data_IF_396114070394
#
_entry.id   IF_396114070394
#
_cell.length_a   1.000
_cell.length_b   1.000
_cell.length_c   1.000
_cell.angle_alpha   90.00
_cell.angle_beta   90.00
_cell.angle_gamma   90.00
#
_symmetry.space_group_name_H-M   'P 1'
#
loop_
_entity.id
_entity.type
_entity.pdbx_description
1 polymer ?
#
# COMPACT_ATOMS: atom_id res chain seq x y z
N UNK A 1 38.69 -33.39 10.05
CA UNK A 1 37.55 -33.20 9.56
C UNK A 1 37.06 -33.43 8.21
N UNK A 2 36.61 -34.91 8.45
CA UNK A 2 36.67 -35.73 7.05
C UNK A 2 35.34 -35.52 6.28
N UNK A 3 35.58 -34.45 5.16
CA UNK A 3 34.76 -34.50 4.08
C UNK A 3 33.98 -35.78 3.99
N UNK A 4 33.01 -35.57 3.74
CA UNK A 4 32.48 -37.42 3.71
C UNK A 4 32.84 -37.13 1.83
N UNK A 5 33.49 -38.41 1.80
CA UNK A 5 33.93 -38.89 0.31
C UNK A 5 32.61 -38.85 -0.55
N UNK A 6 32.59 -37.86 -1.70
CA UNK A 6 31.91 -37.54 -2.54
C UNK A 6 31.89 -36.36 -3.19
N UNK A 7 32.11 -35.05 -2.16
CA UNK A 7 32.06 -33.71 -1.81
C UNK A 7 32.90 -32.91 -2.97
N UNK A 8 32.89 -32.92 -3.91
CA UNK A 8 33.44 -31.97 -5.04
C UNK A 8 33.46 -30.95 -4.38
N UNK A 9 33.83 -30.41 -3.29
CA UNK A 9 34.54 -28.89 -3.29
C UNK A 9 35.41 -28.61 -4.10
N UNK A 10 34.93 -27.12 -4.45
CA UNK A 10 36.19 -26.53 -5.38
C UNK A 10 37.12 -26.17 -4.47
N UNK A 11 36.95 -25.98 -2.89
CA UNK A 11 38.08 -25.93 -1.64
C UNK A 11 38.70 -27.26 -1.18
N UNK A 12 39.90 -27.37 -1.90
CA UNK A 12 40.54 -29.11 -1.74
C UNK A 12 39.58 -30.31 -1.51
N UNK A 13 39.89 -31.44 -2.48
CA UNK A 13 40.53 -32.16 -1.65
C UNK A 13 40.69 -32.67 -0.41
N UNK A 14 39.91 -33.53 0.21
CA UNK A 14 39.94 -33.75 1.03
C UNK A 14 41.25 -33.92 2.03
N UNK A 15 42.09 -33.11 3.29
CA UNK A 15 43.25 -32.80 3.37
C UNK A 15 43.37 -32.39 5.22
N UNK A 16 44.12 -33.03 5.94
CA UNK A 16 44.18 -32.82 7.14
C UNK A 16 44.62 -31.10 6.93
N UNK A 17 44.13 -30.32 7.72
CA UNK A 17 44.41 -29.03 7.97
C UNK A 17 45.98 -29.07 9.09
N UNK A 18 46.58 -28.02 9.28
CA UNK A 18 47.66 -27.95 10.56
C UNK A 18 46.93 -28.65 11.82
N UNK A 19 48.01 -30.15 12.05
CA UNK A 19 47.43 -30.83 12.70
C UNK A 19 48.30 -30.09 14.14
N UNK A 20 47.70 -30.01 15.16
CA UNK A 20 47.87 -29.87 16.74
C UNK A 20 47.68 -30.68 17.46
N UNK A 21 48.90 -30.74 18.22
CA UNK A 21 49.12 -32.26 19.20
C UNK A 21 49.69 -31.39 20.74
N UNK A 22 48.63 -31.75 21.68
CA UNK A 22 49.12 -31.27 23.01
C UNK A 22 47.67 -31.58 23.71
N UNK A 23 47.83 -30.99 25.36
CA UNK A 23 46.73 -31.57 26.45
C UNK A 23 46.01 -31.57 25.73
N UNK A 24 44.97 -31.98 26.17
CA UNK A 24 43.67 -31.92 26.17
C UNK A 24 42.75 -30.57 26.41
N UNK A 25 43.07 -30.36 27.85
CA UNK A 25 42.43 -28.75 28.61
C UNK A 25 43.05 -27.89 27.95
N UNK A 26 44.49 -27.67 26.93
CA UNK A 26 44.51 -26.48 25.77
C UNK A 26 44.08 -26.68 24.42
N UNK A 27 43.66 -27.72 24.02
CA UNK A 27 43.17 -28.43 22.32
C UNK A 27 41.71 -28.08 22.72
N UNK A 28 40.93 -28.54 23.46
CA UNK A 28 39.59 -28.90 23.62
C UNK A 28 38.95 -27.07 23.66
N UNK A 29 38.82 -26.49 24.32
CA UNK A 29 38.63 -25.29 24.38
C UNK A 29 38.78 -24.26 23.19
N UNK A 30 39.94 -24.40 22.08
CA UNK A 30 40.53 -24.14 20.46
C UNK A 30 39.56 -24.52 19.73
N UNK A 31 39.13 -26.34 20.25
CA UNK A 31 38.13 -26.49 19.03
C UNK A 31 36.66 -26.33 18.96
N UNK A 32 36.64 -26.55 20.67
CA UNK A 32 34.59 -26.23 20.69
C UNK A 32 34.49 -24.71 19.85
N UNK A 33 35.25 -23.83 20.80
CA UNK A 33 35.55 -22.30 20.02
C UNK A 33 35.59 -22.09 18.37
N UNK A 34 36.42 -23.06 18.03
CA UNK A 34 36.70 -23.45 16.20
C UNK A 34 34.74 -23.88 15.45
N UNK A 35 34.54 -24.96 16.10
CA UNK A 35 33.10 -25.48 16.28
C UNK A 35 32.06 -24.96 16.50
N UNK A 36 32.22 -23.69 17.11
CA UNK A 36 31.09 -23.01 17.63
C UNK A 36 31.06 -21.75 16.35
N UNK A 37 32.11 -21.49 16.17
CA UNK A 37 32.11 -20.26 14.66
C UNK A 37 31.92 -20.67 13.36
N UNK A 38 32.51 -22.29 13.16
CA UNK A 38 32.67 -22.74 11.67
C UNK A 38 31.13 -23.60 11.27
N UNK A 39 30.25 -24.20 12.29
CA UNK A 39 29.49 -24.85 12.63
C UNK A 39 28.20 -24.21 13.18
N UNK A 40 27.99 -24.01 14.47
CA UNK A 40 26.88 -23.21 15.04
C UNK A 40 25.96 -21.92 14.85
N UNK A 41 27.40 -21.24 14.08
CA UNK A 41 27.17 -19.91 13.83
C UNK A 41 26.40 -20.13 12.50
N UNK A 42 27.35 -20.86 11.41
CA UNK A 42 26.75 -21.01 9.84
C UNK A 42 25.02 -21.66 10.17
N UNK A 43 25.26 -22.59 10.99
CA UNK A 43 23.44 -23.51 10.80
C UNK A 43 22.69 -22.73 11.29
N UNK A 44 22.91 -21.54 12.62
CA UNK A 44 21.98 -20.89 13.07
C UNK A 44 21.72 -19.27 11.98
N UNK A 45 22.46 -18.96 11.42
CA UNK A 45 22.40 -18.41 10.41
C UNK A 45 21.82 -18.13 8.67
N UNK A 46 22.14 -19.55 9.03
CA UNK A 46 21.82 -20.54 7.92
C UNK A 46 19.50 -20.77 7.82
N UNK A 47 19.96 -20.88 9.25
CA UNK A 47 18.18 -21.65 9.54
C UNK A 47 17.42 -19.83 9.87
N UNK A 48 18.34 -18.89 9.86
CA UNK A 48 18.04 -17.19 9.35
C UNK A 48 16.98 -16.74 8.28
N UNK A 49 18.29 -17.32 7.45
CA UNK A 49 17.86 -17.18 5.96
C UNK A 49 16.65 -17.79 5.46
N UNK A 50 16.61 -18.37 5.87
CA UNK A 50 15.46 -19.39 5.75
C UNK A 50 14.41 -19.38 5.87
N UNK A 51 14.25 -18.75 7.18
CA UNK A 51 13.62 -17.84 7.70
C UNK A 51 13.03 -16.63 7.41
N UNK A 52 13.86 -15.90 7.09
CA UNK A 52 13.35 -14.77 6.29
C UNK A 52 13.01 -15.04 4.75
N UNK A 53 13.67 -15.30 4.16
CA UNK A 53 13.32 -16.31 2.44
C UNK A 53 11.64 -16.49 2.88
N UNK A 54 11.39 -17.40 3.85
CA UNK A 54 9.71 -18.14 3.70
C UNK A 54 8.84 -17.21 4.11
N UNK A 55 9.23 -16.12 5.23
CA UNK A 55 8.23 -14.82 5.88
C UNK A 55 8.24 -13.97 4.70
N UNK A 56 9.23 -13.57 3.85
CA UNK A 56 9.31 -12.67 3.01
C UNK A 56 8.25 -13.09 1.53
N UNK A 57 8.55 -14.18 1.42
CA UNK A 57 7.88 -15.17 0.15
C UNK A 57 6.15 -15.34 0.64
N UNK A 58 6.07 -15.34 1.83
CA UNK A 58 4.69 -15.65 2.66
C UNK A 58 3.55 -13.92 2.81
N UNK A 59 4.04 -12.81 2.98
CA UNK A 59 4.41 -11.66 3.12
C UNK A 59 4.03 -11.19 1.70
N UNK A 60 4.51 -11.52 0.43
CA UNK A 60 4.37 -11.61 -1.04
C UNK A 60 3.06 -11.81 -1.53
N UNK A 61 2.90 -13.18 -0.89
CA UNK A 61 1.54 -14.11 -1.15
C UNK A 61 0.17 -13.10 -0.99
N UNK A 62 0.52 -13.16 0.53
CA UNK A 62 -1.09 -12.50 1.03
C UNK A 62 -1.36 -10.90 0.04
N UNK A 63 0.15 -10.33 -0.30
CA UNK A 63 -0.52 -9.03 -0.84
C UNK A 63 -0.57 -8.86 -2.30
N UNK A 64 -0.27 -9.77 -2.83
CA UNK A 64 -0.20 -9.74 -4.29
C UNK A 64 0.71 -8.78 -5.08
N UNK A 65 1.39 -8.27 -4.14
CA UNK A 65 2.36 -7.51 -4.79
C UNK A 65 3.69 -8.24 -4.99
N UNK A 66 3.65 -8.84 -5.89
CA UNK A 66 4.69 -9.60 -6.80
C UNK A 66 5.58 -8.41 -7.45
N UNK A 67 6.70 -8.80 -6.92
CA UNK A 67 7.91 -8.01 -7.28
C UNK A 67 9.31 -7.86 -6.69
N UNK A 68 10.02 -7.24 -5.78
CA UNK A 68 11.03 -6.86 -5.08
C UNK A 68 10.93 -8.21 -3.91
N UNK A 69 9.79 -8.13 -3.18
CA UNK A 69 9.86 -8.80 -1.61
C UNK A 69 9.97 -10.33 -2.36
N UNK A 70 9.46 -10.95 -3.12
CA UNK A 70 8.93 -12.41 -3.87
C UNK A 70 10.20 -12.74 -4.61
N UNK A 71 11.15 -11.66 -5.85
CA UNK A 71 12.16 -12.10 -5.99
C UNK A 71 13.81 -12.47 -4.67
N UNK A 72 13.42 -11.48 -3.73
CA UNK A 72 14.37 -11.46 -2.47
C UNK A 72 14.55 -12.21 -1.79
N UNK A 73 12.66 -12.73 -1.41
CA UNK A 73 12.49 -14.04 -0.28
C UNK A 73 13.00 -15.44 -1.51
N UNK A 74 12.70 -15.68 -2.91
CA UNK A 74 13.30 -16.61 -3.77
C UNK A 74 14.90 -17.01 -3.35
N UNK A 75 15.78 -15.36 -3.44
CA UNK A 75 16.99 -15.52 -3.34
C UNK A 75 17.54 -15.66 -2.01
N UNK A 76 16.78 -15.38 -0.90
CA UNK A 76 17.14 -15.69 0.28
C UNK A 76 17.31 -16.87 0.82
N UNK A 77 15.77 -17.78 0.58
CA UNK A 77 15.24 -18.83 0.67
C UNK A 77 16.44 -20.20 0.01
N UNK A 78 16.52 -19.90 -1.25
CA UNK A 78 17.49 -20.69 -1.92
C UNK A 78 18.91 -20.38 -1.46
N UNK A 79 19.07 -19.26 -1.04
CA UNK A 79 20.53 -19.42 -0.56
C UNK A 79 20.35 -20.03 0.81
N UNK A 80 19.81 -20.33 1.60
CA UNK A 80 19.63 -21.19 2.62
C UNK A 80 19.34 -22.74 2.49
N UNK A 81 18.88 -23.00 1.25
CA UNK A 81 18.84 -24.23 0.44
C UNK A 81 20.57 -24.87 0.43
N UNK A 82 20.37 -24.09 -0.15
CA UNK A 82 22.33 -23.92 -0.67
C UNK A 82 23.26 -24.26 0.17
N UNK A 83 23.42 -23.88 1.29
CA UNK A 83 24.24 -23.64 2.22
C UNK A 83 23.57 -24.82 3.33
N UNK A 84 22.44 -25.33 3.21
CA UNK A 84 22.10 -26.67 4.05
C UNK A 84 23.04 -27.51 3.63
N UNK A 85 23.63 -28.08 2.41
CA UNK A 85 24.21 -28.89 2.19
C UNK A 85 25.95 -29.26 2.78
N UNK A 86 26.16 -27.69 3.74
CA UNK A 86 27.71 -27.90 4.33
C UNK A 86 27.06 -28.94 5.79
N UNK A 87 25.86 -28.82 6.17
CA UNK A 87 25.68 -29.75 7.22
C UNK A 87 24.94 -30.54 7.38
N UNK A 88 24.05 -31.16 6.23
CA UNK A 88 23.21 -32.20 5.93
C UNK A 88 23.91 -32.94 4.96
N UNK A 89 23.86 -34.12 4.92
CA UNK A 89 24.20 -34.94 4.16
C UNK A 89 23.23 -35.51 2.82
N UNK A 90 23.23 -34.81 1.67
CA UNK A 90 22.09 -35.19 1.01
C UNK A 90 22.38 -36.39 0.20
N UNK A 91 21.10 -37.19 0.50
CA UNK A 91 20.43 -38.41 -0.39
C UNK A 91 20.77 -38.47 -1.66
N UNK A 92 22.03 -39.43 -2.01
CA UNK A 92 22.22 -39.48 -3.26
C UNK A 92 23.62 -39.85 -3.61
N UNK A 93 24.14 -40.39 -4.75
CA UNK A 93 24.99 -41.32 -4.78
C UNK A 93 25.85 -39.71 -5.85
N UNK A 94 27.42 -39.66 -5.28
CA UNK A 94 28.01 -38.64 -6.39
C UNK A 94 28.06 -39.51 -7.98
N UNK A 95 27.48 -38.33 -8.73
CA UNK A 95 27.95 -37.24 -8.83
C UNK A 95 26.44 -36.37 -9.06
N UNK A 96 25.66 -36.69 -8.66
CA UNK A 96 24.27 -36.52 -8.65
C UNK A 96 24.06 -35.50 -7.89
N UNK A 97 23.99 -35.32 -6.20
CA UNK A 97 24.82 -34.06 -5.30
C UNK A 97 24.33 -33.25 -5.84
N UNK A 98 26.17 -32.82 -6.78
CA UNK A 98 26.75 -31.83 -6.88
C UNK A 98 26.14 -31.31 -8.39
N UNK A 99 25.40 -32.07 -9.20
CA UNK A 99 24.50 -31.43 -10.11
C UNK A 99 23.50 -30.96 -9.69
N UNK A 100 22.74 -31.49 -8.82
CA UNK A 100 21.50 -30.82 -8.07
C UNK A 100 21.75 -29.44 -7.46
N UNK A 101 22.66 -29.64 -6.42
CA UNK A 101 23.37 -28.21 -5.65
C UNK A 101 23.80 -27.11 -6.96
N UNK A 102 24.50 -27.46 -7.48
CA UNK A 102 24.88 -26.84 -9.26
C UNK A 102 23.59 -26.01 -9.76
N UNK A 103 22.32 -26.90 -9.80
CA UNK A 103 21.29 -26.81 -10.58
C UNK A 103 20.22 -25.64 -9.93
N UNK A 104 20.35 -26.17 -8.43
CA UNK A 104 19.85 -24.78 -7.36
C UNK A 104 20.08 -23.33 -7.57
N UNK A 105 21.78 -23.10 -8.11
CA UNK A 105 22.50 -21.74 -7.99
C UNK A 105 21.11 -20.98 -9.40
N UNK A 106 21.16 -21.54 -9.85
CA UNK A 106 20.43 -20.72 -11.02
C UNK A 106 19.43 -20.09 -10.98
N UNK A 107 18.50 -20.82 -10.59
CA UNK A 107 17.49 -20.18 -9.40
C UNK A 107 17.24 -19.45 -8.53
N UNK A 108 18.24 -19.65 -7.68
CA UNK A 108 18.62 -18.56 -6.88
C UNK A 108 19.44 -17.18 -6.96
N UNK A 109 20.33 -17.10 -8.14
CA UNK A 109 21.21 -16.20 -9.04
C UNK A 109 20.38 -15.32 -9.59
N UNK A 110 19.40 -16.32 -10.17
CA UNK A 110 18.44 -15.73 -11.22
C UNK A 110 17.18 -15.02 -10.44
N UNK A 111 16.52 -14.69 -9.14
CA UNK A 111 16.12 -14.60 -8.61
C UNK A 111 16.66 -13.40 -7.81
N UNK A 112 17.60 -13.11 -7.72
CA UNK A 112 18.58 -12.37 -7.43
C UNK A 112 18.87 -10.59 -8.05
N UNK A 113 19.42 -11.29 -9.69
CA UNK A 113 19.38 -10.49 -10.48
C UNK A 113 18.14 -9.78 -10.90
N UNK A 114 16.77 -10.56 -11.00
CA UNK A 114 15.89 -10.04 -11.04
C UNK A 114 15.74 -9.39 -9.46
N UNK A 115 15.62 -9.58 -8.35
CA UNK A 115 15.57 -8.67 -7.48
C UNK A 115 15.92 -7.10 -7.95
N UNK A 116 17.02 -7.08 -8.13
CA UNK A 116 18.18 -5.74 -8.67
C UNK A 116 17.03 -4.71 -9.51
N UNK A 117 17.06 -5.46 -11.18
CA UNK A 117 16.06 -4.81 -11.48
C UNK A 117 15.29 -4.78 -10.98
N UNK A 118 14.10 -5.09 -10.56
CA UNK A 118 13.04 -4.52 -9.20
C UNK A 118 13.19 -3.61 -8.67
N UNK A 119 14.54 -3.25 -8.01
CA UNK A 119 14.54 -2.41 -7.39
C UNK A 119 14.81 -0.59 -7.98
N UNK A 120 15.29 -0.89 -9.46
CA UNK A 120 15.05 0.20 -10.03
C UNK A 120 14.08 0.29 -10.79
N UNK A 121 13.37 -0.17 -10.42
CA UNK A 121 11.54 -0.21 -11.63
C UNK A 121 11.45 -0.82 -12.77
N UNK A 122 13.18 -1.17 -13.38
CA UNK A 122 12.80 -2.24 -14.26
C UNK A 122 12.56 -3.48 -15.08
N UNK A 123 11.69 -3.48 -15.74
CA UNK A 123 11.55 -5.20 -16.22
C UNK A 123 12.23 -4.96 -17.88
N UNK A 124 13.17 -6.52 -17.78
CA UNK A 124 13.48 -6.94 -19.15
C UNK A 124 12.88 -8.49 -19.85
N UNK A 125 12.01 -8.32 -20.13
CA UNK A 125 11.33 -9.61 -20.34
C UNK A 125 12.07 -10.82 -21.25
N UNK A 126 12.90 -9.87 -22.35
CA UNK A 126 13.73 -11.04 -22.83
C UNK A 126 14.97 -11.74 -22.36
N UNK A 127 15.56 -10.54 -21.25
CA UNK A 127 16.80 -10.81 -20.67
C UNK A 127 16.36 -11.77 -19.24
N UNK A 128 15.19 -12.12 -18.87
CA UNK A 128 14.34 -12.77 -17.58
C UNK A 128 13.84 -14.15 -18.14
N UNK A 129 13.25 -14.03 -19.42
CA UNK A 129 13.37 -15.57 -20.34
C UNK A 129 14.31 -16.30 -20.75
N UNK A 130 15.51 -15.69 -21.08
CA UNK A 130 16.87 -16.07 -21.04
C UNK A 130 17.38 -17.01 -19.56
N UNK A 131 17.07 -15.75 -18.30
CA UNK A 131 17.69 -16.74 -17.33
C UNK A 131 16.76 -17.44 -16.84
N UNK A 132 15.21 -17.61 -17.58
CA UNK A 132 14.62 -18.80 -16.28
C UNK A 132 15.48 -19.81 -17.69
N UNK A 133 15.51 -19.55 -18.90
CA UNK A 133 15.70 -20.45 -19.80
C UNK A 133 17.20 -21.27 -19.34
N UNK A 134 17.78 -20.60 -19.12
CA UNK A 134 19.30 -21.01 -18.69
C UNK A 134 19.40 -21.71 -17.60
N UNK A 135 18.42 -21.57 -15.92
CA UNK A 135 18.23 -22.68 -15.33
C UNK A 135 17.53 -23.77 -15.43
N UNK A 136 16.99 -23.77 -16.77
CA UNK A 136 16.24 -25.08 -17.05
C UNK A 136 16.95 -26.09 -18.19
N UNK A 137 18.46 -25.27 -18.99
CA UNK A 137 18.89 -26.44 -19.85
C UNK A 137 20.38 -26.54 -19.20
N UNK A 138 21.17 -25.66 -18.12
CA UNK A 138 22.23 -25.62 -17.45
C UNK A 138 22.13 -27.48 -16.54
N UNK A 139 20.93 -27.63 -15.98
CA UNK A 139 21.01 -29.12 -15.36
C UNK A 139 21.16 -30.58 -16.59
N UNK A 140 20.79 -29.94 -17.31
CA UNK A 140 20.94 -30.70 -18.66
C UNK A 140 22.19 -31.32 -18.98
N UNK A 141 22.57 -29.94 -19.48
CA UNK A 141 24.79 -29.27 -19.94
C UNK A 141 25.25 -29.94 -18.79
N UNK A 142 24.82 -30.20 -17.29
CA UNK A 142 25.53 -30.38 -16.07
C UNK A 142 25.61 -31.99 -16.27
N UNK A 143 24.28 -32.61 -16.66
CA UNK A 143 24.29 -34.01 -16.44
C UNK A 143 24.62 -34.66 -17.49
N UNK A 144 24.81 -33.79 -18.79
CA UNK A 144 25.11 -34.68 -19.99
C UNK A 144 26.84 -34.53 -19.92
N UNK A 145 27.34 -33.85 -19.04
CA UNK A 145 28.93 -33.48 -19.41
C UNK A 145 29.69 -34.42 -18.26
N UNK A 146 29.05 -35.64 -17.64
CA UNK A 146 29.48 -36.63 -16.63
C UNK A 146 29.99 -37.98 -17.64
N UNK A 147 31.21 -38.40 -17.35
CA UNK A 147 31.89 -38.49 -16.04
C UNK A 147 33.00 -37.59 -16.52
N UNK A 148 33.70 -37.00 -17.48
CA UNK A 148 34.72 -36.83 -17.97
C UNK A 148 34.61 -35.18 -17.83
N UNK A 149 34.08 -34.62 -18.16
CA UNK A 149 33.90 -33.15 -17.94
C UNK A 149 33.05 -31.85 -17.17
N UNK A 150 32.55 -32.45 -15.93
CA UNK A 150 31.50 -31.85 -15.22
C UNK A 150 32.64 -31.21 -14.50
N UNK A 151 33.58 -31.18 -14.14
CA UNK A 151 34.41 -30.27 -13.51
C UNK A 151 34.27 -29.17 -13.77
N UNK A 152 34.76 -29.14 -15.28
CA UNK A 152 35.30 -27.73 -15.51
C UNK A 152 33.86 -27.04 -16.34
N UNK A 153 32.92 -28.09 -16.56
CA UNK A 153 31.31 -27.39 -16.52
C UNK A 153 31.48 -26.80 -15.43
N UNK A 154 31.21 -27.06 -14.07
CA UNK A 154 30.83 -26.40 -13.27
C UNK A 154 31.49 -25.30 -12.70
N UNK A 155 32.77 -25.38 -13.25
CA UNK A 155 33.63 -24.02 -13.08
C UNK A 155 33.38 -22.91 -14.05
N UNK A 156 32.83 -23.29 -15.15
CA UNK A 156 32.37 -22.53 -16.30
C UNK A 156 30.76 -21.95 -15.99
N UNK A 157 29.95 -22.70 -15.04
CA UNK A 157 28.48 -22.57 -14.98
C UNK A 157 29.44 -21.25 -13.47
N UNK A 158 29.76 -21.52 -12.81
CA UNK A 158 29.96 -20.52 -11.74
C UNK A 158 30.49 -19.32 -12.27
N UNK A 159 31.42 -19.32 -13.35
CA UNK A 159 32.18 -18.47 -13.66
C UNK A 159 30.84 -17.07 -14.41
N UNK A 160 30.41 -17.66 -15.21
CA UNK A 160 28.79 -17.33 -15.98
C UNK A 160 27.70 -16.56 -14.67
N UNK A 161 27.58 -17.01 -13.97
CA UNK A 161 26.59 -16.73 -12.49
C UNK A 161 27.52 -15.42 -11.87
N UNK A 162 29.12 -15.81 -11.95
CA UNK A 162 29.55 -14.60 -11.41
C UNK A 162 29.79 -12.93 -12.15
N UNK A 163 29.46 -13.43 -13.37
CA UNK A 163 30.14 -12.78 -14.50
C UNK A 163 27.96 -11.58 -14.95
N UNK A 164 27.42 -12.78 -14.55
CA UNK A 164 26.02 -12.40 -14.72
C UNK A 164 25.66 -11.24 -13.48
N UNK A 165 26.07 -11.91 -12.04
CA UNK A 165 26.29 -10.47 -10.89
C UNK A 165 26.82 -9.44 -10.91
N UNK A 166 28.04 -9.65 -11.61
CA UNK A 166 28.45 -7.89 -11.69
C UNK A 166 28.11 -7.27 -12.86
N UNK A 167 27.31 -7.56 -13.52
CA UNK A 167 26.59 -6.94 -14.69
C UNK A 167 25.46 -6.48 -14.40
N UNK A 168 24.58 -7.26 -13.40
CA UNK A 168 23.61 -6.83 -12.78
C UNK A 168 23.93 -6.37 -12.02
N UNK A 169 24.76 -5.76 -10.69
CA UNK A 169 24.99 -5.10 -9.94
C UNK A 169 25.32 -4.00 -10.75
N UNK A 170 26.31 -3.87 -11.56
CA UNK A 170 27.00 -2.67 -11.90
C UNK A 170 25.82 -2.07 -13.13
N UNK A 171 24.74 -2.75 -13.29
CA UNK A 171 23.65 -2.00 -13.92
C UNK A 171 23.00 -0.99 -12.82
N UNK A 172 22.60 -2.05 -12.08
CA UNK A 172 22.03 -1.65 -10.55
C UNK A 172 22.16 0.15 -10.00
N UNK A 173 23.80 0.05 -9.66
CA UNK A 173 24.68 1.13 -9.34
C UNK A 173 24.81 1.98 -10.28
N UNK A 174 24.96 1.79 -11.74
CA UNK A 174 25.01 3.25 -12.52
C UNK A 174 23.78 3.46 -12.55
N UNK A 175 22.27 3.41 -12.73
CA UNK A 175 20.93 3.81 -12.61
C UNK A 175 20.72 4.29 -10.84
N UNK A 176 21.17 3.17 -9.89
CA UNK A 176 21.31 3.98 -8.93
C UNK A 176 21.47 5.98 -8.65
N UNK A 177 22.92 4.95 -8.75
CA UNK A 177 23.58 6.26 -8.95
C UNK A 177 23.18 7.61 -9.61
N UNK A 178 22.56 7.28 -10.78
CA UNK A 178 22.02 8.52 -11.75
C UNK A 178 20.84 9.35 -11.50
N UNK A 179 19.75 8.18 -10.95
CA UNK A 179 18.77 8.58 -10.45
C UNK A 179 18.41 8.93 -8.55
N UNK A 180 19.53 9.15 -8.30
CA UNK A 180 19.99 9.74 -6.63
C UNK A 180 19.07 8.82 -5.56
N UNK A 181 19.04 7.57 -5.86
CA UNK A 181 17.90 6.68 -5.06
C UNK A 181 18.58 6.88 -3.69
N UNK A 182 17.52 6.82 -2.53
CA UNK A 182 17.71 6.76 -1.05
C UNK A 182 18.66 5.69 -0.84
N UNK A 183 17.98 4.54 -1.20
CA UNK A 183 18.58 3.24 -1.30
C UNK A 183 20.05 3.24 -1.84
N UNK A 184 20.66 3.91 -2.20
CA UNK A 184 21.81 3.56 -3.29
C UNK A 184 22.76 3.25 -1.42
N UNK A 185 23.06 3.88 -0.69
CA UNK A 185 24.06 3.39 -0.04
C UNK A 185 24.17 2.13 1.10
N UNK A 186 22.76 1.53 1.14
CA UNK A 186 22.33 0.45 1.65
C UNK A 186 22.53 -0.48 0.99
N UNK A 187 22.33 -0.14 -0.15
CA UNK A 187 22.99 -1.42 -1.32
C UNK A 187 23.76 -1.43 -1.78
N UNK A 188 24.93 -0.07 -1.89
CA UNK A 188 26.40 -0.48 -2.13
C UNK A 188 27.09 -1.31 -0.91
N UNK A 189 26.74 -0.77 0.61
CA UNK A 189 27.17 -1.73 1.16
C UNK A 189 26.91 -3.12 1.70
N UNK A 190 25.91 -3.26 1.28
CA UNK A 190 25.32 -5.12 1.06
C UNK A 190 26.17 -5.77 0.15
N UNK A 191 25.55 -5.35 -1.14
CA UNK A 191 26.28 -5.89 -2.48
C UNK A 191 27.52 -5.62 -2.80
N UNK A 192 28.61 -4.30 -2.25
CA UNK A 192 29.89 -4.76 -2.07
C UNK A 192 30.58 -5.92 -0.73
N UNK A 193 29.86 -5.93 0.16
CA UNK A 193 30.30 -6.49 1.26
C UNK A 193 30.14 -7.84 0.60
N UNK A 194 29.12 -8.07 -0.22
CA UNK A 194 29.22 -9.77 -1.22
C UNK A 194 29.98 -9.70 -1.88
N UNK A 195 30.53 -8.69 -2.72
CA UNK A 195 31.55 -8.99 -3.80
C UNK A 195 32.98 -8.47 -3.48
N UNK A 196 33.37 -8.10 -2.53
CA UNK A 196 34.79 -8.22 -1.76
C UNK A 196 34.63 -9.32 -1.20
N UNK A 197 34.12 -10.00 -0.78
CA UNK A 197 33.78 -11.48 -0.25
C UNK A 197 34.00 -12.54 -1.66
N UNK A 198 33.49 -12.47 -2.52
CA UNK A 198 33.55 -13.38 -3.42
C UNK A 198 34.87 -12.86 -4.47
N UNK A 199 35.41 -12.50 -4.52
CA UNK A 199 36.80 -11.67 -4.50
C UNK A 199 38.18 -12.57 -3.59
N UNK A 200 37.54 -11.94 -2.51
CA UNK A 200 38.56 -13.13 -1.55
C UNK A 200 38.34 -14.56 -1.50
N UNK A 201 36.88 -15.00 -1.48
CA UNK A 201 36.88 -16.74 -2.16
C UNK A 201 38.05 -17.28 -3.44
N UNK A 202 37.27 -16.23 -4.41
CA UNK A 202 38.28 -16.12 -5.48
C UNK A 202 39.52 -16.37 -5.30
N UNK A 203 40.16 -15.17 -4.41
CA UNK A 203 41.63 -15.28 -4.37
C UNK A 203 42.13 -16.74 -3.82
N UNK A 204 41.09 -17.22 -2.57
CA UNK A 204 41.73 -18.56 -1.74
C UNK A 204 42.03 -19.27 -2.66
N UNK A 205 40.62 -19.83 -3.45
CA UNK A 205 40.66 -20.69 -4.68
C UNK A 205 41.81 -20.57 -5.63
N UNK A 206 42.22 -19.46 -6.10
CA UNK A 206 43.42 -19.45 -7.27
C UNK A 206 44.52 -19.64 -6.29
N UNK A 207 45.03 -19.67 -4.61
CA UNK A 207 45.75 -19.44 -3.66
C UNK A 207 46.58 -18.18 -3.50
N UNK A 208 45.89 -17.09 -3.81
CA UNK A 208 46.82 -16.03 -3.63
C UNK A 208 46.58 -15.41 -2.78
N UNK A 209 46.04 -15.58 -1.96
CA UNK A 209 45.57 -15.59 -0.37
C UNK A 209 45.80 -16.93 0.61
N UNK A 210 46.34 -17.53 1.32
CA UNK A 210 46.44 -17.83 2.18
C UNK A 210 44.96 -18.73 2.86
N UNK A 211 44.54 -19.64 3.15
CA UNK A 211 43.45 -20.67 3.54
C UNK A 211 43.28 -20.11 4.80
N UNK A 212 42.82 -20.04 6.13
CA UNK A 212 42.85 -19.17 7.58
C UNK A 212 41.46 -20.20 8.44
N UNK A 213 41.12 -21.37 7.53
CA UNK A 213 40.19 -22.46 8.12
C UNK A 213 38.18 -21.46 8.30
N UNK A 214 38.85 -20.27 8.16
CA UNK A 214 36.89 -19.55 8.37
C UNK A 214 36.41 -19.12 7.04
N UNK A 215 35.26 -19.37 6.82
CA UNK A 215 34.87 -19.83 5.35
C UNK A 215 33.38 -18.28 5.89
N UNK A 216 34.39 -17.24 5.63
CA UNK A 216 33.86 -16.01 5.59
C UNK A 216 32.40 -15.43 4.98
N UNK A 217 32.59 -16.30 3.93
CA UNK A 217 31.39 -15.93 3.03
C UNK A 217 30.24 -16.23 3.89
N UNK A 218 29.72 -17.62 4.38
CA UNK A 218 28.19 -17.93 5.59
C UNK A 218 28.00 -16.93 6.07
N UNK A 219 28.81 -15.46 6.40
CA UNK A 219 28.29 -14.13 7.70
C UNK A 219 28.45 -13.50 6.86
N UNK A 220 29.01 -13.21 5.93
CA UNK A 220 28.65 -11.48 4.68
C UNK A 220 27.78 -11.88 4.23
N UNK A 221 27.12 -12.50 3.59
CA UNK A 221 26.11 -12.95 2.62
C UNK A 221 25.05 -13.17 3.62
N UNK A 222 24.73 -13.53 4.26
CA UNK A 222 23.56 -13.70 5.20
C UNK A 222 23.18 -12.08 5.83
N UNK A 223 24.53 -11.69 6.43
CA UNK A 223 24.23 -10.21 7.28
C UNK A 223 23.84 -9.11 5.81
N UNK A 224 24.29 -9.06 4.36
CA UNK A 224 23.97 -8.35 3.47
C UNK A 224 22.45 -8.35 3.20
N UNK A 225 22.26 -9.53 3.29
CA UNK A 225 20.53 -10.05 3.32
C UNK A 225 19.70 -9.66 4.25
N UNK A 226 20.24 -9.54 5.23
CA UNK A 226 19.67 -8.93 6.74
C UNK A 226 19.29 -7.50 6.52
N UNK A 227 20.62 -6.90 5.76
CA UNK A 227 20.51 -5.40 5.98
C UNK A 227 19.53 -5.33 4.49
N UNK A 228 19.33 -5.72 3.78
CA UNK A 228 18.65 -5.11 2.97
C UNK A 228 17.27 -5.88 3.00
N UNK A 229 17.06 -7.14 4.05
CA UNK A 229 15.79 -7.56 4.31
C UNK A 229 15.06 -6.39 5.40
N UNK A 230 15.84 -5.98 6.02
CA UNK A 230 15.44 -4.66 7.27
C UNK A 230 15.23 -3.28 6.56
N UNK A 231 16.30 -3.33 5.36
CA UNK A 231 15.52 -2.01 4.44
C UNK A 231 14.27 -2.26 3.63
N UNK A 232 13.90 -3.24 3.49
CA UNK A 232 12.81 -3.62 2.54
C UNK A 232 11.88 -4.06 3.30
N UNK A 233 11.99 -4.53 4.53
CA UNK A 233 10.68 -4.22 5.61
C UNK A 233 9.85 -2.62 6.39
N UNK A 234 10.88 -1.62 6.82
CA UNK A 234 11.36 -0.40 6.50
C UNK A 234 10.27 0.42 6.09
N UNK A 235 10.62 -0.08 4.44
CA UNK A 235 10.58 0.89 3.66
C UNK A 235 8.49 0.23 3.81
N UNK A 236 8.23 -0.71 3.63
CA UNK A 236 6.72 -1.58 4.08
C UNK A 236 6.07 -1.10 4.91
N UNK A 237 6.87 -0.83 6.01
CA UNK A 237 5.80 -0.23 7.40
C UNK A 237 5.97 1.39 7.14
N UNK A 238 6.64 1.86 6.42
CA UNK A 238 6.12 3.86 5.89
C UNK A 238 5.25 3.43 5.29
N UNK A 239 5.55 2.81 4.03
CA UNK A 239 3.96 2.73 3.25
C UNK A 239 2.79 2.36 3.58
N UNK A 240 2.60 1.54 4.08
CA UNK A 240 1.55 1.25 5.18
C UNK A 240 1.05 2.45 6.33
N UNK A 241 1.91 2.73 7.07
CA UNK A 241 1.34 4.04 7.83
C UNK A 241 0.94 4.58 6.61
N UNK A 242 1.68 5.62 5.50
CA UNK A 242 1.35 6.41 4.86
C UNK A 242 -0.51 6.33 4.60
N UNK A 243 -0.46 4.59 4.10
CA UNK A 243 -2.00 4.68 3.45
C UNK A 243 -2.49 4.63 4.79
N UNK A 244 -2.32 4.28 5.81
CA UNK A 244 -3.66 4.25 6.83
C UNK A 244 -3.96 5.55 7.35
N UNK A 245 -2.73 6.59 7.31
CA UNK A 245 -3.00 8.01 7.79
C UNK A 245 -3.78 8.56 6.69
N UNK A 246 -3.57 8.14 4.91
CA UNK A 246 -4.62 8.37 4.03
C UNK A 246 -6.05 8.06 4.57
N UNK A 247 -6.28 6.72 4.65
CA UNK A 247 -7.17 6.47 4.76
C UNK A 247 -8.29 7.10 6.23
N UNK A 248 -7.46 7.06 7.43
CA UNK A 248 -8.26 7.94 8.37
C UNK A 248 -8.83 9.44 8.09
N UNK A 249 -7.43 10.24 7.26
CA UNK A 249 -7.87 11.59 6.81
C UNK A 249 -9.39 11.30 5.89
N UNK A 250 -9.17 10.97 4.82
CA UNK A 250 -10.53 10.54 3.92
C UNK A 250 -11.60 10.06 4.59
N UNK A 251 -11.48 9.06 5.95
CA UNK A 251 -12.99 9.22 6.85
C UNK A 251 -13.28 10.12 7.02
N UNK A 252 -12.59 10.93 7.94
CA UNK A 252 -12.85 12.40 8.31
C UNK A 252 -13.31 13.08 7.34
N UNK A 253 -12.66 13.50 6.11
CA UNK A 253 -13.55 14.22 4.92
C UNK A 253 -14.48 14.22 4.55
N UNK A 254 -14.95 12.43 4.59
CA UNK A 254 -16.13 12.05 4.22
C UNK A 254 -16.94 12.47 5.75
N UNK A 255 -16.69 12.31 6.71
CA UNK A 255 -17.87 12.60 8.03
C UNK A 255 -17.61 14.23 7.52
N UNK A 256 -16.92 14.91 7.31
CA UNK A 256 -17.50 16.69 7.40
C UNK A 256 -18.50 16.71 5.98
N UNK A 257 -18.05 15.77 5.12
CA UNK A 257 -19.09 16.34 3.85
C UNK A 257 -20.21 15.88 4.29
N UNK A 258 -20.45 14.73 4.39
CA UNK A 258 -21.80 13.88 5.27
C UNK A 258 -22.67 15.23 5.85
N UNK A 259 -21.96 15.98 7.07
CA UNK A 259 -22.19 16.83 8.32
C UNK A 259 -22.94 18.03 7.02
N UNK A 260 -22.06 18.50 6.64
CA UNK A 260 -22.22 19.62 5.36
C UNK A 260 -23.52 19.56 4.68
N UNK A 261 -23.36 18.43 4.13
CA UNK A 261 -24.72 17.75 3.09
C UNK A 261 -26.37 17.78 4.26
N UNK A 262 -25.96 17.23 5.27
CA UNK A 262 -26.75 16.92 6.55
C UNK A 262 -27.93 18.40 6.98
N UNK A 263 -26.70 18.93 6.79
CA UNK A 263 -27.29 20.65 7.48
C UNK A 263 -27.63 21.37 5.66
N UNK A 264 -27.21 21.50 4.70
CA UNK A 264 -27.84 21.76 4.16
C UNK A 264 -29.47 20.93 3.14
N UNK A 265 -29.45 19.93 3.76
CA UNK A 265 -30.92 19.30 3.58
C UNK A 265 -31.98 19.93 4.97
N UNK A 266 -31.54 20.10 5.89
CA UNK A 266 -31.99 20.32 7.11
C UNK A 266 -32.86 22.10 6.09
N UNK A 267 -31.68 22.87 6.06
CA UNK A 267 -31.89 24.29 5.58
C UNK A 267 -33.24 24.10 4.67
N UNK A 268 -32.87 23.25 3.49
CA UNK A 268 -33.76 22.87 2.08
C UNK A 268 -35.14 22.62 2.96
N UNK A 269 -35.12 21.80 3.55
CA UNK A 269 -36.43 21.53 4.30
C UNK A 269 -37.01 22.65 4.75
N UNK A 270 -36.32 23.37 5.65
CA UNK A 270 -36.96 24.40 6.44
C UNK A 270 -37.46 25.36 5.15
N UNK A 271 -36.83 25.86 4.39
CA UNK A 271 -37.04 26.66 3.69
C UNK A 271 -38.24 26.31 2.39
N UNK A 272 -38.98 24.91 2.21
CA UNK A 272 -39.79 24.35 1.54
C UNK A 272 -41.25 24.48 2.31
N UNK A 273 -40.80 24.25 3.42
CA UNK A 273 -41.90 24.64 4.94
C UNK A 273 -42.25 25.30 4.90
N UNK A 274 -41.20 26.46 5.02
CA UNK A 274 -42.20 27.98 5.05
C UNK A 274 -42.80 28.45 3.81
N UNK A 275 -41.91 27.81 2.20
CA UNK A 275 -42.90 28.33 1.38
C UNK A 275 -44.05 27.61 0.99
N UNK A 276 -44.39 26.10 1.24
CA UNK A 276 -45.62 25.08 1.40
C UNK A 276 -46.76 26.22 2.03
N UNK A 277 -46.02 26.05 3.43
CA UNK A 277 -47.01 27.43 4.67
C UNK A 277 -47.27 28.82 3.61
N UNK A 278 -46.69 29.22 3.29
CA UNK A 278 -47.19 30.81 2.69
C UNK A 278 -47.92 30.52 1.31
N UNK A 279 -47.24 29.23 0.80
CA UNK A 279 -48.35 29.25 -0.36
C UNK A 279 -49.88 28.75 0.13
N UNK A 280 -50.22 28.20 0.94
CA UNK A 280 -51.47 27.82 1.99
C UNK A 280 -51.72 28.93 2.40
N UNK A 281 -51.43 29.95 3.32
CA UNK A 281 -51.77 31.16 3.68
C UNK A 281 -52.60 32.30 2.59
N UNK A 282 -51.32 31.86 1.33
CA UNK A 282 -51.92 32.71 -0.10
C UNK A 282 -53.32 31.97 -0.69
N UNK A 283 -53.34 30.43 -0.65
CA UNK A 283 -53.92 30.16 -0.99
C UNK A 283 -55.88 30.03 -0.47
N UNK A 284 -55.50 30.02 1.12
CA UNK A 284 -56.86 30.25 1.97
C UNK A 284 -57.48 31.99 1.86
N UNK A 285 -56.21 32.62 1.36
CA UNK A 285 -56.95 34.12 1.00
C UNK A 285 -57.41 34.40 0.00
N UNK A 286 -57.22 33.48 -0.89
CA UNK A 286 -57.70 33.62 -2.30
C UNK A 286 -59.03 33.01 -2.07
N UNK A 287 -59.33 31.41 -1.74
CA UNK A 287 -60.52 31.03 -1.32
C UNK A 287 -61.73 31.49 -0.82
N UNK A 288 -61.11 32.70 0.49
CA UNK A 288 -62.21 33.48 1.17
C UNK A 288 -62.62 34.65 0.85
N UNK A 289 -61.79 35.35 -0.31
CA UNK A 289 -61.21 36.29 -0.98
C UNK A 289 -62.73 36.53 -1.87
N UNK A 290 -62.76 34.64 -2.85
CA UNK A 290 -63.40 34.54 -3.35
C UNK A 290 -64.79 34.00 -3.66
N UNK A 291 -65.17 33.32 -2.35
CA UNK A 291 -66.67 32.99 -1.69
C UNK A 291 -67.22 33.61 -0.78
N UNK A 292 -66.49 34.25 -0.09
CA UNK A 292 -67.01 35.47 0.73
C UNK A 292 -67.45 36.82 0.56
N UNK A 293 -66.67 37.20 -0.65
CA UNK A 293 -66.76 38.43 -1.06
C UNK A 293 -67.64 38.76 -2.04
N UNK A 294 -67.97 37.39 -2.54
CA UNK A 294 -68.67 37.36 -3.68
C UNK A 294 -70.56 36.97 -2.80
N UNK A 295 -70.56 36.30 -1.96
CA UNK A 295 -71.54 36.46 -0.99
C UNK A 295 -71.95 37.76 -0.63
N UNK A 296 -70.61 38.16 0.16
CA UNK A 296 -71.10 39.40 0.65
C UNK A 296 -71.46 40.48 -0.29
N UNK A 297 -70.86 40.66 -1.54
CA UNK A 297 -71.52 41.59 -2.55
C UNK A 297 -72.74 41.36 -3.33
N UNK A 298 -73.25 39.72 -2.94
CA UNK A 298 -74.76 39.81 -3.70
C UNK A 298 -75.73 40.29 -2.68
N UNK A 299 -75.37 39.76 -1.08
CA UNK A 299 -76.59 39.99 0.04
C UNK A 299 -75.94 42.20 0.10
N UNK A 300 -75.23 42.85 -0.60
CA UNK A 300 -74.82 44.44 -0.45
C UNK A 300 -76.06 44.63 -1.71
N UNK A 301 -75.91 44.16 -2.51
CA UNK A 301 -76.75 44.12 -3.97
C UNK A 301 -78.22 43.89 -3.78
N UNK A 302 -78.35 42.92 -3.34
CA UNK A 302 -79.92 42.95 -2.80
C UNK A 302 -80.56 43.52 -1.88
N UNK A 303 -79.78 44.05 -0.66
CA UNK A 303 -79.96 45.16 0.27
C UNK A 303 -80.42 45.89 -0.50
N UNK A 304 -79.77 46.56 -1.24
CA UNK A 304 -79.85 47.78 -1.88
C UNK A 304 -80.81 48.29 -3.36
N UNK A 305 -81.15 47.24 -3.55
CA UNK A 305 -82.44 47.02 -4.37
C UNK A 305 -83.75 47.23 -3.77
N UNK A 306 -83.45 46.59 -2.53
CA UNK A 306 -85.48 46.54 -1.87
C UNK A 306 -85.70 48.22 -1.24
N UNK A 307 -86.53 48.55 -1.61
CA UNK A 307 -86.90 50.15 -1.66
C UNK A 307 -87.65 50.15 -0.45
N UNK A 308 -86.64 50.45 0.63
CA UNK A 308 -87.88 51.87 1.63
C UNK A 308 -87.97 51.01 2.82
N UNK A 309 -87.53 49.78 3.33
CA UNK A 309 -87.50 49.57 5.09
C UNK A 309 -86.00 50.24 5.58
N UNK A 310 -85.61 50.58 6.69
CA UNK A 310 -84.61 51.24 7.36
C UNK A 310 -83.39 50.01 7.64
N UNK A 311 -84.33 48.76 7.59
CA UNK A 311 -83.96 46.97 8.18
C UNK A 311 -82.99 46.66 6.88
N UNK A 312 -83.29 47.14 5.57
CA UNK A 312 -82.47 46.70 4.82
C UNK A 312 -81.26 47.93 4.49
N UNK A 313 -81.39 48.85 4.75
CA UNK A 313 -80.10 50.01 4.46
C UNK A 313 -79.04 49.34 5.82
N UNK A 314 -79.91 49.02 6.68
CA UNK A 314 -78.79 48.34 8.23
C UNK A 314 -78.03 46.90 7.41
N UNK A 315 -78.90 46.44 6.72
CA UNK A 315 -78.37 45.27 6.65
C UNK A 315 -76.65 44.99 5.22
N UNK A 316 -77.23 46.38 4.38
CA UNK A 316 -76.63 46.63 3.29
C UNK A 316 -75.09 47.24 3.94
N UNK A 317 -75.02 48.55 5.16
CA UNK A 317 -74.36 48.63 5.87
C UNK A 317 -73.46 47.36 6.98
N UNK A 318 -73.81 46.67 7.07
CA UNK A 318 -73.55 45.56 8.04
C UNK A 318 -72.84 44.54 7.15
N UNK A 319 -73.09 44.52 6.04
CA UNK A 319 -72.49 43.20 5.12
C UNK A 319 -71.27 43.63 4.51
N UNK A 320 -71.44 45.50 4.17
CA UNK A 320 -69.91 46.71 3.67
C UNK A 320 -69.21 46.12 4.81
N UNK A 321 -69.44 46.67 6.19
CA UNK A 321 -68.51 46.27 7.10
C UNK A 321 -67.84 44.66 7.20
N UNK A 322 -68.69 43.88 7.38
CA UNK A 322 -68.21 42.55 6.96
C UNK A 322 -67.05 42.29 6.15
N UNK A 323 -67.71 42.88 4.94
CA UNK A 323 -66.60 42.93 3.28
C UNK A 323 -65.11 43.64 4.11
N UNK A 324 -65.01 44.52 4.50
CA UNK A 324 -64.13 45.58 4.34
C UNK A 324 -63.51 44.84 5.89
N UNK A 325 -63.93 44.26 6.86
CA UNK A 325 -63.62 43.17 7.77
C UNK A 325 -62.32 42.44 7.85
N UNK A 326 -63.57 41.64 6.42
CA UNK A 326 -62.72 40.15 5.73
C UNK A 326 -61.67 40.73 4.51
N UNK A 327 -61.18 41.99 4.12
CA UNK A 327 -60.72 42.16 3.70
C UNK A 327 -59.00 42.92 4.07
N UNK A 328 -59.53 43.31 5.07
CA UNK A 328 -58.76 43.67 6.26
C UNK A 328 -57.73 42.56 6.40
N UNK A 329 -58.40 41.41 6.99
CA UNK A 329 -58.18 39.69 7.66
C UNK A 329 -57.06 39.15 6.30
N UNK A 330 -57.60 39.19 5.00
CA UNK A 330 -56.94 38.94 3.79
C UNK A 330 -55.53 39.96 3.98
N UNK A 331 -55.41 41.06 3.78
CA UNK A 331 -54.47 41.50 3.88
C UNK A 331 -53.38 41.10 5.19
N UNK A 332 -54.13 40.93 6.26
CA UNK A 332 -53.14 40.45 7.40
C UNK A 332 -52.59 38.93 6.71
N UNK A 333 -53.45 37.83 6.35
CA UNK A 333 -52.56 37.03 6.02
C UNK A 333 -51.63 37.14 4.77
N UNK A 334 -51.78 37.94 3.88
CA UNK A 334 -50.99 37.83 2.85
C UNK A 334 -49.66 38.83 2.68
N UNK A 335 -50.01 40.13 3.77
CA UNK A 335 -48.47 40.82 3.75
C UNK A 335 -47.72 39.99 4.38
N UNK A 336 -46.24 40.48 3.06
CA UNK A 336 -45.10 40.13 3.23
C UNK A 336 -44.66 40.68 4.96
N UNK A 337 -44.11 40.05 5.76
CA UNK A 337 -43.02 40.60 6.84
C UNK A 337 -42.64 41.85 6.71
N UNK A 338 -43.05 42.77 6.69
CA UNK A 338 -42.85 44.25 6.75
C UNK A 338 -42.05 45.02 7.98
N UNK A 339 -41.27 45.81 8.09
CA UNK A 339 -40.62 46.23 9.30
C UNK A 339 -42.31 46.96 9.49
N UNK A 340 -42.17 46.91 11.36
CA UNK A 340 -43.24 47.83 12.15
C UNK A 340 -43.32 49.28 11.36
N UNK A 341 -42.74 50.08 11.05
CA UNK A 341 -42.82 50.99 10.54
C UNK A 341 -43.59 51.35 9.10
N UNK A 342 -43.71 50.69 8.74
CA UNK A 342 -44.01 50.04 7.63
C UNK A 342 -45.43 49.89 7.45
N UNK A 343 -45.67 48.97 8.30
CA UNK A 343 -47.14 48.78 8.40
C UNK A 343 -47.94 49.68 8.80
N UNK A 344 -47.34 50.32 10.13
CA UNK A 344 -47.49 51.76 10.83
C UNK A 344 -47.91 52.49 9.80
N UNK A 345 -47.16 53.35 8.77
CA UNK A 345 -47.24 53.85 8.07
C UNK A 345 -48.52 53.87 6.81
N UNK A 346 -48.45 52.45 6.45
CA UNK A 346 -49.50 52.49 6.01
C UNK A 346 -50.91 51.99 6.49
N UNK A 347 -51.18 51.99 7.87
CA UNK A 347 -52.30 51.90 8.60
C UNK A 347 -52.78 53.69 8.53
N UNK A 348 -51.70 54.43 8.74
CA UNK A 348 -52.19 55.90 9.04
C UNK A 348 -52.60 56.37 7.75
N UNK A 349 -52.12 56.09 6.50
CA UNK A 349 -52.34 56.14 5.44
C UNK A 349 -54.17 55.81 5.20
N UNK A 350 -54.00 54.78 5.66
CA UNK A 350 -55.85 54.38 5.15
C UNK A 350 -56.45 54.78 6.16
N UNK A 351 -56.46 54.64 7.52
CA UNK A 351 -57.19 56.03 7.96
C UNK A 351 -57.72 57.32 8.28
N UNK A 352 -56.42 58.27 7.60
CA UNK A 352 -56.54 59.17 7.37
C UNK A 352 -57.48 59.65 6.11
N UNK A 353 -57.61 58.61 5.04
CA UNK A 353 -58.10 58.48 3.98
C UNK A 353 -59.53 58.31 4.08
N UNK A 354 -59.94 57.69 5.37
CA UNK A 354 -61.28 57.36 5.79
C UNK A 354 -61.68 57.96 6.71
N UNK A 355 -61.39 58.96 7.13
CA UNK A 355 -61.23 60.14 8.08
C UNK A 355 -61.84 61.58 7.26
N UNK A 356 -61.24 61.60 6.08
CA UNK A 356 -60.92 62.69 5.43
C UNK A 356 -62.34 62.58 4.33
N UNK A 357 -62.90 61.28 4.25
CA UNK A 357 -64.25 61.23 3.75
C UNK A 357 -65.53 61.22 4.16
N UNK A 358 -65.47 61.15 5.32
CA UNK A 358 -66.27 61.72 6.49
C UNK A 358 -66.85 62.65 6.76
#
# INVERSE_FOLDING_TARGET
GHAPPGVVSRQRAAGLSAVEIGPLSQLQPRFERQWFWTETIAQLVCALMGALGLGLLGLSAVRRQGGRLMYFGFYAFGWAVLELRLFVPLPGPYPWNDVLIYSLMGPTFTSAYIFLLRMVDRRWPRVERALWLQCAVVPLLLAASYPGYLRPAFTAYYNLLALEFLAFAGFFFAVAWRERREDFWVMAAAIGATGAMAGLEIAQQNRWVPFHGLQVGHFIVPLAAATIGLHLMRQLARALRATERANVELERRVAEKSREIEDNWRQIAQLRAAEAAQGERRRIASDLHDDLGARLLGITQASAVARGDADNERIAAMARQALDEMRLAVRGMTAAPALAPEVFAGWRAEWVSRLGAA
#
